data_IF_584682392174
#
_entry.id   IF_584682392174
#
_cell.length_a   1.000
_cell.length_b   1.000
_cell.length_c   1.000
_cell.angle_alpha   90.00
_cell.angle_beta   90.00
_cell.angle_gamma   90.00
#
_symmetry.space_group_name_H-M   'P 1'
#
loop_
_entity.id
_entity.type
_entity.pdbx_description
1 polymer ?
#
# COMPACT_ATOMS: atom_id res chain seq x y z
N UNK A 1 3.20 -22.55 -2.89
CA UNK A 1 4.18 -22.50 -1.93
C UNK A 1 5.26 -23.65 -1.98
N UNK A 2 4.49 -25.12 -2.29
CA UNK A 2 5.11 -26.28 -2.89
C UNK A 2 6.72 -26.17 -3.58
N UNK A 3 6.75 -25.57 -4.87
CA UNK A 3 8.16 -25.30 -5.74
C UNK A 3 8.72 -24.82 -4.49
N UNK A 4 8.54 -23.73 -3.99
CA UNK A 4 9.39 -22.94 -2.91
C UNK A 4 9.80 -23.84 -2.19
N UNK A 5 8.89 -24.44 -1.56
CA UNK A 5 9.63 -25.66 -0.54
C UNK A 5 10.46 -27.17 -0.95
N UNK A 6 10.36 -27.41 -2.26
CA UNK A 6 10.99 -27.96 -3.17
C UNK A 6 12.22 -27.29 -3.52
N UNK A 7 12.54 -26.00 -2.96
CA UNK A 7 13.90 -25.66 -3.68
C UNK A 7 13.86 -25.19 -5.32
N UNK A 8 12.96 -25.53 -5.97
CA UNK A 8 12.80 -24.93 -7.53
C UNK A 8 12.88 -23.80 -7.55
N UNK A 9 12.94 -22.54 -7.01
CA UNK A 9 12.87 -21.37 -6.68
C UNK A 9 12.58 -20.24 -5.34
N UNK A 10 12.80 -19.25 -5.85
CA UNK A 10 12.32 -18.39 -4.61
C UNK A 10 11.20 -17.87 -4.51
N UNK A 11 10.16 -17.87 -3.47
CA UNK A 11 8.96 -17.38 -3.76
C UNK A 11 9.39 -15.63 -3.35
N UNK A 12 8.74 -14.63 -3.83
CA UNK A 12 8.85 -13.19 -3.43
C UNK A 12 7.60 -12.74 -2.43
N UNK A 13 6.69 -13.31 -2.90
CA UNK A 13 5.30 -13.10 -2.11
C UNK A 13 4.86 -11.73 -1.92
N UNK A 14 4.86 -11.16 -3.31
CA UNK A 14 4.05 -9.74 -2.68
C UNK A 14 2.90 -9.19 -2.08
N UNK A 15 2.20 -9.99 -1.47
CA UNK A 15 1.19 -9.76 -0.63
C UNK A 15 2.09 -9.81 0.80
N UNK A 16 2.74 -10.17 1.22
CA UNK A 16 3.27 -10.43 2.57
C UNK A 16 5.14 -9.76 3.14
N UNK A 17 5.88 -9.71 1.67
CA UNK A 17 7.24 -9.23 1.41
C UNK A 17 7.24 -7.76 2.00
N UNK A 18 8.12 -7.45 2.91
CA UNK A 18 7.89 -6.17 3.33
C UNK A 18 8.89 -5.15 2.07
N UNK A 19 9.47 -5.38 1.83
CA UNK A 19 10.43 -5.01 0.48
C UNK A 19 9.09 -4.16 -0.60
N UNK A 20 7.70 -4.68 -0.66
CA UNK A 20 6.93 -3.97 -1.40
C UNK A 20 6.48 -2.65 -0.89
N UNK A 21 6.04 -2.15 0.37
CA UNK A 21 5.93 -1.14 0.95
C UNK A 21 7.22 -0.35 1.40
N UNK A 22 8.60 -0.94 1.52
CA UNK A 22 9.87 -0.11 1.45
C UNK A 22 10.35 0.56 0.31
N UNK A 23 9.46 0.02 -0.65
CA UNK A 23 9.83 0.86 -2.08
C UNK A 23 8.89 2.12 -2.12
N UNK A 24 8.08 2.24 -1.80
CA UNK A 24 6.94 3.30 -2.06
C UNK A 24 7.54 3.88 -0.56
N UNK A 25 7.96 3.58 0.59
CA UNK A 25 8.46 4.45 1.74
C UNK A 25 9.53 4.98 0.92
N UNK A 26 10.81 5.03 0.57
CA UNK A 26 11.85 5.09 0.42
C UNK A 26 11.53 5.65 -1.36
N UNK A 27 10.78 5.68 -2.14
CA UNK A 27 10.73 6.27 -3.30
C UNK A 27 9.45 7.45 -3.63
N UNK A 28 8.22 6.57 -3.76
CA UNK A 28 6.86 7.30 -3.96
C UNK A 28 6.44 8.13 -3.17
N UNK A 29 6.62 8.12 -2.15
CA UNK A 29 6.56 8.76 -0.57
C UNK A 29 7.31 10.31 -0.95
N UNK A 30 8.64 9.88 -0.87
CA UNK A 30 9.45 11.03 -1.14
C UNK A 30 9.67 11.77 -2.26
N UNK A 31 9.40 11.27 -3.39
CA UNK A 31 9.03 12.06 -4.41
C UNK A 31 7.81 12.87 -4.71
N UNK A 32 6.32 12.23 -4.44
CA UNK A 32 5.55 12.95 -4.23
C UNK A 32 5.38 14.39 -3.13
N UNK A 33 6.15 14.32 -2.01
CA UNK A 33 6.49 15.48 -1.16
C UNK A 33 7.42 16.43 -1.91
N UNK A 34 8.82 15.85 -2.49
CA UNK A 34 9.11 16.97 -3.15
C UNK A 34 8.14 17.51 -4.26
N UNK A 35 7.89 16.79 -4.95
CA UNK A 35 7.08 17.35 -6.10
C UNK A 35 6.03 18.27 -5.97
N UNK A 36 5.84 17.75 -4.95
CA UNK A 36 3.78 19.14 -4.62
C UNK A 36 4.52 19.77 -3.54
N UNK A 37 5.99 20.23 -3.33
CA UNK A 37 6.68 20.82 -2.46
C UNK A 37 6.30 21.10 -1.13
N UNK A 38 5.59 20.13 -0.45
CA UNK A 38 4.82 19.60 0.77
C UNK A 38 3.42 20.08 0.84
N UNK A 39 2.93 20.40 -0.36
CA UNK A 39 1.75 21.04 -0.66
C UNK A 39 0.25 20.37 -0.30
N UNK A 40 0.63 18.88 -0.48
CA UNK A 40 0.04 17.79 -0.60
C UNK A 40 -0.91 18.23 0.88
N UNK A 41 -2.10 17.47 0.28
CA UNK A 41 -3.55 17.62 1.71
C UNK A 41 -4.17 16.21 1.78
N UNK A 42 -3.56 15.17 0.78
CA UNK A 42 -4.85 14.16 0.50
C UNK A 42 -3.77 12.79 -0.57
N UNK A 43 -3.61 11.98 0.09
CA UNK A 43 -2.92 10.81 -0.72
C UNK A 43 -4.14 10.00 -0.97
N UNK A 44 -4.30 9.84 -2.26
CA UNK A 44 -5.61 9.04 -2.91
C UNK A 44 -4.94 7.38 -3.33
N UNK A 45 -5.38 6.03 -2.99
CA UNK A 45 -4.74 4.94 -3.66
C UNK A 45 -5.46 4.06 -3.57
N UNK A 46 -5.88 3.34 -4.76
CA UNK A 46 -6.38 2.34 -5.14
C UNK A 46 -5.98 0.55 -4.55
N UNK A 47 -6.20 -0.12 -4.02
CA UNK A 47 -5.82 -0.93 -2.78
C UNK A 47 -5.82 -2.23 -3.30
N UNK A 48 -4.56 -2.75 -4.31
CA UNK A 48 -4.55 -4.54 -4.69
C UNK A 48 -3.27 -5.23 -3.15
N UNK A 49 -2.34 -4.74 -3.48
CA UNK A 49 -1.48 -5.73 -2.61
C UNK A 49 -1.51 -4.82 -1.09
N UNK A 50 -1.67 -3.68 -1.23
CA UNK A 50 -1.62 -2.15 -0.14
C UNK A 50 -0.11 -1.74 -0.31
N UNK A 51 0.75 -2.33 -1.17
CA UNK A 51 2.11 -1.99 -0.78
C UNK A 51 2.33 -0.33 -1.04
N UNK A 52 1.71 0.02 -1.89
CA UNK A 52 1.31 1.16 -2.38
C UNK A 52 1.23 2.49 -1.31
N UNK A 53 0.03 2.17 -0.88
CA UNK A 53 -0.60 3.48 1.05
C UNK A 53 0.03 3.04 1.45
N UNK A 54 0.52 1.33 1.72
CA UNK A 54 1.00 1.31 3.26
C UNK A 54 2.35 2.28 3.31
N UNK A 55 3.33 1.97 2.12
CA UNK A 55 4.76 2.78 1.93
C UNK A 55 4.76 3.68 1.99
N UNK A 56 3.43 4.68 1.29
CA UNK A 56 3.17 6.43 1.14
C UNK A 56 2.88 6.86 2.24
N UNK A 57 2.05 6.28 2.63
CA UNK A 57 1.47 6.55 4.06
C UNK A 57 2.38 6.91 5.27
N UNK A 58 3.21 5.36 5.33
CA UNK A 58 4.41 6.03 6.51
C UNK A 58 5.45 6.77 6.29
N UNK A 59 5.90 7.49 4.91
CA UNK A 59 6.94 8.61 4.87
C UNK A 59 6.01 9.79 4.84
N UNK A 60 5.00 9.99 4.31
CA UNK A 60 4.06 11.08 4.80
C UNK A 60 3.87 11.50 6.35
N UNK A 61 3.71 10.58 7.04
CA UNK A 61 3.12 10.52 8.61
C UNK A 61 4.85 11.00 9.20
N UNK A 62 5.84 11.04 8.61
CA UNK A 62 6.94 11.55 9.25
C UNK A 62 7.11 12.70 9.20
N UNK A 63 5.89 13.20 8.11
CA UNK A 63 6.37 14.99 7.88
C UNK A 63 5.66 15.78 9.00
N UNK A 64 6.01 17.18 9.00
CA UNK A 64 5.66 18.46 9.70
C UNK A 64 4.08 18.77 9.42
N UNK A 65 3.66 18.12 8.46
CA UNK A 65 2.35 18.59 8.03
C UNK A 65 1.30 17.36 7.93
N UNK A 66 0.16 17.21 8.73
CA UNK A 66 -0.72 16.03 8.44
C UNK A 66 -1.18 16.10 7.17
N UNK A 67 -1.17 14.81 6.62
CA UNK A 67 -1.82 14.74 5.30
C UNK A 67 -2.99 13.29 4.94
N UNK A 68 -4.05 13.16 4.77
CA UNK A 68 -4.99 12.64 4.81
C UNK A 68 -4.82 11.46 3.72
N UNK A 69 -4.65 9.82 4.05
CA UNK A 69 -4.73 8.96 3.48
C UNK A 69 -5.62 7.79 3.34
N UNK A 70 -6.26 8.18 1.94
CA UNK A 70 -7.79 7.57 1.51
C UNK A 70 -7.55 6.32 0.58
N UNK A 71 -7.53 5.17 1.10
CA UNK A 71 -7.71 3.62 0.13
C UNK A 71 -8.74 3.79 -0.44
N UNK A 72 -9.03 3.33 -1.68
CA UNK A 72 -10.44 3.07 -2.52
C UNK A 72 -9.89 1.26 -2.74
N UNK A 73 -11.45 0.95 -2.67
CA UNK A 73 -11.71 -0.79 -2.67
C UNK A 73 -12.72 -0.42 -3.96
N UNK A 74 -12.96 -1.56 -4.44
CA UNK A 74 -14.42 -1.85 -5.27
C UNK A 74 -15.46 -2.32 -4.44
N UNK A 75 -16.34 -1.25 -4.70
CA UNK A 75 -18.19 -1.72 -4.25
C UNK A 75 -18.15 -2.95 -4.91
N UNK A 76 -19.33 -3.74 -4.09
CA UNK A 76 -19.59 -5.09 -3.98
C UNK A 76 -20.35 -5.44 -5.24
N UNK A 77 -19.73 -6.33 -6.05
CA UNK A 77 -19.86 -7.02 -7.40
C UNK A 77 -19.03 -5.94 -8.07
N UNK A 78 -18.56 -4.90 -8.17
CA UNK A 78 -17.23 -4.66 -9.04
C UNK A 78 -16.42 -5.04 -8.97
N UNK A 79 -16.06 -5.30 -10.90
CA UNK A 79 -14.96 -5.58 -10.94
C UNK A 79 -13.50 -4.74 -11.65
N UNK A 80 -12.89 -4.44 -11.03
CA UNK A 80 -11.70 -3.60 -11.05
C UNK A 80 -10.40 -4.00 -11.32
N UNK A 81 -9.56 -4.24 -12.39
CA UNK A 81 -8.31 -4.90 -12.76
C UNK A 81 -7.33 -4.25 -12.14
N UNK A 82 -6.40 -5.27 -11.09
CA UNK A 82 -5.22 -4.34 -10.64
C UNK A 82 -5.83 -4.55 -8.70
N UNK A 83 -7.16 -4.14 -8.75
CA UNK A 83 -7.04 -3.67 -7.05
C UNK A 83 -8.41 -5.19 -6.56
N UNK A 84 -8.63 -5.61 -5.13
CA UNK A 84 -9.70 -6.26 -4.38
C UNK A 84 -10.47 -5.52 -3.84
N UNK A 85 -11.70 -5.77 -3.15
CA UNK A 85 -12.13 -5.70 -2.25
C UNK A 85 -11.88 -6.74 -1.15
N UNK A 86 -11.12 -6.63 -0.02
CA UNK A 86 -11.03 -7.51 0.85
C UNK A 86 -11.66 -7.53 1.94
N UNK A 87 -12.09 -8.75 1.79
CA UNK A 87 -12.45 -9.18 3.34
C UNK A 87 -11.34 -8.69 4.75
N UNK A 88 -12.23 -8.54 5.79
CA UNK A 88 -11.47 -7.73 6.95
C UNK A 88 -10.08 -8.54 7.56
N UNK A 89 -10.83 -10.07 7.36
CA UNK A 89 -10.01 -11.29 7.85
C UNK A 89 -8.71 -12.14 7.09
N UNK A 90 -8.66 -11.22 5.27
CA UNK A 90 -7.93 -11.37 4.22
C UNK A 90 -7.08 -10.53 4.02
N UNK A 91 -6.92 -9.49 4.53
CA UNK A 91 -6.10 -8.29 4.65
C UNK A 91 -4.62 -8.69 3.86
N UNK A 92 -3.82 -8.16 3.44
CA UNK A 92 -2.61 -9.14 3.06
C UNK A 92 -1.61 -8.40 4.40
N UNK A 93 -0.68 -9.59 4.40
CA UNK A 93 -0.27 -9.51 5.48
C UNK A 93 0.80 -7.79 5.58
N UNK A 94 1.24 -7.42 4.68
CA UNK A 94 2.07 -6.09 4.63
C UNK A 94 0.92 -4.76 5.04
N UNK A 95 -0.59 -5.17 5.06
CA UNK A 95 -1.85 -3.86 5.05
C UNK A 95 -1.16 -3.56 6.65
N UNK A 96 -1.64 -1.93 7.06
CA UNK A 96 -1.65 -1.71 8.59
C UNK A 96 -2.53 -1.01 8.39
N UNK A 97 -3.77 -1.12 9.01
CA UNK A 97 -5.18 -0.21 9.14
C UNK A 97 -5.20 1.04 9.79
N UNK A 98 -3.86 1.33 10.54
CA UNK A 98 -3.44 2.88 10.98
C UNK A 98 -3.06 3.83 10.33
N UNK A 99 -2.66 3.31 9.10
CA UNK A 99 -2.18 4.14 7.80
C UNK A 99 -3.20 4.66 6.99
N UNK A 100 -4.83 4.28 7.10
CA UNK A 100 -5.38 4.60 6.32
C UNK A 100 -6.22 5.16 7.07
N UNK A 101 -6.70 6.78 6.71
CA UNK A 101 -7.58 7.65 7.30
C UNK A 101 -9.31 6.98 7.32
N UNK A 102 -9.24 6.91 5.86
CA UNK A 102 -10.39 6.73 4.99
C UNK A 102 -10.47 5.49 4.27
N UNK A 103 -11.87 4.47 3.81
CA UNK A 103 -12.06 3.51 2.60
C UNK A 103 -13.29 3.94 2.19
#
# INVERSE_FOLDING_TARGET
LEMAKRGEGKLLDQFNNPDNPYAHYTTTGPEIWQQTAGRITHFVSSMGTTGTITGVSRFLREQSKPVTIVGLQPEEGSSIPGIRRWPAEYMPGIFNASLVDTV
#
